data_IF_213220155496
#
_entry.id   IF_213220155496
#
_cell.length_a   1.000
_cell.length_b   1.000
_cell.length_c   1.000
_cell.angle_alpha   90.00
_cell.angle_beta   90.00
_cell.angle_gamma   90.00
#
_symmetry.space_group_name_H-M   'P 1'
#
loop_
_entity.id
_entity.type
_entity.pdbx_description
1 polymer ?
#
# COMPACT_ATOMS: atom_id res chain seq x y z
N UNK A 1 -35.08 5.05 15.52
CA UNK A 1 -33.92 4.35 15.36
C UNK A 1 -32.78 4.28 16.52
N UNK A 2 -32.70 3.24 17.07
CA UNK A 2 -31.57 3.45 17.66
C UNK A 2 -30.41 2.81 16.67
N UNK A 3 -29.42 4.00 17.07
CA UNK A 3 -27.98 3.81 16.99
C UNK A 3 -27.52 2.44 17.06
N UNK A 4 -27.22 1.76 16.43
CA UNK A 4 -26.18 0.20 16.88
C UNK A 4 -25.12 0.70 16.40
N UNK A 5 -24.20 1.23 17.70
CA UNK A 5 -23.21 1.50 17.63
C UNK A 5 -22.37 0.18 17.89
N UNK A 6 -21.69 -1.06 17.33
CA UNK A 6 -21.37 -1.89 17.38
C UNK A 6 -20.20 -1.94 18.23
N UNK A 7 -19.64 -2.32 19.61
CA UNK A 7 -18.43 -1.87 20.31
C UNK A 7 -17.49 -2.54 19.64
N UNK A 8 -16.59 -2.09 18.99
CA UNK A 8 -15.88 -2.24 18.33
C UNK A 8 -14.88 -3.27 19.23
N UNK A 9 -14.78 -4.42 18.65
CA UNK A 9 -14.18 -5.87 19.52
C UNK A 9 -13.07 -5.82 19.08
N UNK A 10 -11.69 -6.35 20.10
CA UNK A 10 -10.25 -6.55 19.91
C UNK A 10 -10.38 -7.72 18.47
N UNK A 11 -10.94 -8.43 18.29
CA UNK A 11 -10.96 -9.48 16.92
C UNK A 11 -11.67 -8.37 15.43
N UNK A 12 -12.34 -7.59 15.94
CA UNK A 12 -12.71 -6.53 15.12
C UNK A 12 -11.51 -5.74 14.64
N UNK A 13 -10.73 -5.40 15.84
CA UNK A 13 -9.90 -4.26 15.08
C UNK A 13 -8.54 -5.19 14.98
N UNK A 14 -8.34 -6.21 15.33
CA UNK A 14 -6.87 -7.30 14.35
C UNK A 14 -7.82 -7.15 12.92
N UNK A 15 -8.44 -8.13 12.59
CA UNK A 15 -8.96 -8.01 11.44
C UNK A 15 -9.02 -6.41 10.15
N UNK A 16 -9.29 -5.76 10.81
CA UNK A 16 -9.35 -4.62 10.08
C UNK A 16 -8.43 -3.97 10.00
N UNK A 17 -7.07 -3.66 11.28
CA UNK A 17 -5.77 -3.75 10.84
C UNK A 17 -5.04 -4.50 9.68
N UNK A 18 -5.40 -6.00 9.80
CA UNK A 18 -4.54 -6.80 8.80
C UNK A 18 -5.18 -6.43 7.47
N UNK A 19 -6.44 -6.49 6.91
CA UNK A 19 -7.17 -6.18 5.59
C UNK A 19 -6.81 -5.03 5.09
N UNK A 20 -7.05 -3.48 5.58
CA UNK A 20 -6.80 -2.17 5.90
C UNK A 20 -5.27 -2.19 5.39
N UNK A 21 -4.67 -1.92 6.38
CA UNK A 21 -3.25 -1.66 6.69
C UNK A 21 -2.15 -2.71 5.93
N UNK A 22 -2.32 -3.92 5.75
CA UNK A 22 -1.58 -4.83 5.09
C UNK A 22 -1.10 -4.23 3.78
N UNK A 23 -1.96 -4.33 2.67
CA UNK A 23 -2.11 -3.47 1.22
C UNK A 23 -1.34 -1.76 1.85
N UNK A 24 -1.77 -1.28 2.92
CA UNK A 24 -1.30 0.02 2.82
C UNK A 24 0.55 -0.16 3.35
N UNK A 25 0.48 -0.90 4.17
CA UNK A 25 1.62 -0.93 5.45
C UNK A 25 3.13 -2.00 3.83
N UNK A 26 3.03 -2.78 3.02
CA UNK A 26 4.08 -3.19 2.52
C UNK A 26 4.36 -2.45 1.25
N UNK A 27 3.65 -1.51 0.58
CA UNK A 27 3.96 -1.02 -0.38
C UNK A 27 5.53 0.41 -0.44
N UNK A 28 5.49 0.79 1.09
CA UNK A 28 6.15 1.29 1.42
C UNK A 28 7.73 0.98 1.52
N UNK A 29 8.16 -0.28 1.62
CA UNK A 29 9.19 -0.97 1.84
C UNK A 29 9.52 -1.84 0.71
N UNK A 30 8.27 -2.16 -0.65
CA UNK A 30 8.85 -2.17 -1.92
C UNK A 30 9.62 -1.23 -2.73
N UNK A 31 8.80 -0.46 -2.73
CA UNK A 31 8.93 1.12 -3.20
C UNK A 31 10.78 1.77 -2.50
N UNK A 32 10.67 1.19 -1.52
CA UNK A 32 12.25 1.90 -0.62
C UNK A 32 13.28 1.06 -1.43
N UNK A 33 12.73 -0.19 -1.52
CA UNK A 33 13.95 -0.91 -1.87
C UNK A 33 14.23 -0.84 -3.56
N UNK A 34 12.81 -0.86 -4.26
CA UNK A 34 13.08 -0.43 -5.77
C UNK A 34 13.61 0.66 -6.09
N UNK A 35 13.91 1.93 -5.11
CA UNK A 35 14.34 3.26 -5.64
C UNK A 35 16.03 3.23 -5.33
N UNK A 36 16.38 2.22 -4.11
CA UNK A 36 17.43 2.03 -3.65
C UNK A 36 18.59 0.97 -4.22
N UNK A 37 18.17 -0.13 -4.86
CA UNK A 37 18.46 -1.31 -4.97
C UNK A 37 19.68 -0.77 -6.14
N UNK A 38 19.48 -0.35 -7.49
CA UNK A 38 20.75 0.34 -8.07
C UNK A 38 21.04 1.35 -8.04
N UNK A 39 21.40 1.68 -6.92
CA UNK A 39 21.82 3.24 -6.69
C UNK A 39 22.73 3.52 -5.69
N UNK A 40 23.67 4.69 -5.66
CA UNK A 40 24.69 4.32 -5.00
C UNK A 40 23.84 5.01 -3.78
N UNK A 41 24.42 4.41 -2.27
CA UNK A 41 23.87 4.67 -1.40
C UNK A 41 24.13 5.59 -0.48
N UNK A 42 23.53 7.18 -0.95
CA UNK A 42 24.16 8.09 -0.33
C UNK A 42 23.14 8.59 1.04
N UNK A 43 23.30 9.16 1.89
CA UNK A 43 22.69 9.79 3.15
C UNK A 43 21.58 10.61 2.71
N UNK A 44 21.70 11.54 1.60
CA UNK A 44 20.72 12.40 0.77
C UNK A 44 19.04 11.27 0.07
N UNK A 45 19.99 10.07 -0.54
CA UNK A 45 18.92 9.34 -1.25
C UNK A 45 17.87 8.55 -0.37
N UNK A 46 18.69 8.04 0.75
CA UNK A 46 17.95 7.37 2.08
C UNK A 46 16.97 8.28 2.24
N UNK A 47 17.61 9.53 3.37
CA UNK A 47 16.95 10.37 3.79
C UNK A 47 15.92 11.36 3.20
N UNK A 48 16.45 11.76 2.00
CA UNK A 48 15.02 12.29 0.92
C UNK A 48 14.02 11.07 0.93
N UNK A 49 14.23 9.79 -0.21
CA UNK A 49 13.31 8.68 -0.05
C UNK A 49 12.44 9.07 1.00
N UNK A 50 13.07 8.49 2.29
CA UNK A 50 12.17 7.94 3.10
C UNK A 50 11.53 9.68 3.58
N UNK A 51 11.64 10.28 3.82
CA UNK A 51 10.78 11.50 3.99
C UNK A 51 9.90 11.56 2.86
N UNK A 52 10.18 11.85 1.23
CA UNK A 52 8.89 11.61 0.38
C UNK A 52 8.30 10.46 0.83
N UNK A 53 8.35 9.18 0.95
CA UNK A 53 7.35 8.15 1.11
C UNK A 53 6.51 8.77 2.34
N UNK A 54 6.89 9.07 3.32
CA UNK A 54 6.34 9.78 4.55
C UNK A 54 5.05 10.70 4.08
N UNK A 55 5.38 11.81 3.58
CA UNK A 55 5.06 13.05 3.37
C UNK A 55 3.86 12.91 2.17
N UNK A 56 4.29 12.05 1.38
CA UNK A 56 3.32 11.43 0.36
C UNK A 56 2.01 10.75 1.11
N UNK A 57 2.49 9.70 1.62
CA UNK A 57 1.14 8.86 2.15
C UNK A 57 0.62 9.91 3.26
N UNK A 58 0.93 10.71 4.10
CA UNK A 58 0.72 11.25 5.08
C UNK A 58 -0.20 12.76 4.54
N UNK A 59 0.14 13.50 3.09
CA UNK A 59 -0.22 14.12 2.34
C UNK A 59 -1.64 14.06 1.76
N UNK A 60 -1.09 12.52 1.16
CA UNK A 60 -2.50 12.18 0.31
C UNK A 60 -3.62 11.72 0.82
N UNK A 61 -3.22 10.83 2.39
CA UNK A 61 -4.15 10.21 2.92
C UNK A 61 -4.95 10.92 3.45
N UNK A 62 -4.43 12.51 4.20
CA UNK A 62 -5.16 13.27 4.97
C UNK A 62 -5.87 14.12 3.99
N UNK A 63 -5.38 14.93 2.73
CA UNK A 63 -5.79 15.99 1.79
C UNK A 63 -7.23 15.22 0.61
N UNK A 64 -6.63 13.95 0.17
CA UNK A 64 -7.52 13.50 -0.71
C UNK A 64 -8.70 12.31 0.23
N UNK A 65 -8.23 11.87 0.98
CA UNK A 65 -9.12 11.08 1.68
C UNK A 65 -9.94 11.51 2.58
N UNK A 66 -9.54 11.97 4.07
CA UNK A 66 -9.81 12.77 4.88
C UNK A 66 -10.29 13.84 4.78
N UNK A 67 -10.07 15.30 3.80
CA UNK A 67 -10.68 15.89 3.60
C UNK A 67 -11.79 16.30 2.45
N UNK A 68 -11.32 15.58 1.37
CA UNK A 68 -12.54 15.19 0.29
C UNK A 68 -13.12 14.37 0.25
N UNK A 69 -12.87 13.18 0.18
CA UNK A 69 -13.70 11.79 -0.38
C UNK A 69 -14.52 11.98 1.07
N UNK A 70 -14.26 11.52 2.32
CA UNK A 70 -15.10 11.53 3.63
C UNK A 70 -16.31 12.25 3.72
N UNK A 71 -15.56 13.99 3.00
CA UNK A 71 -17.03 14.65 2.27
C UNK A 71 -18.04 14.52 1.62
N UNK A 72 -17.62 13.61 0.64
CA UNK A 72 -18.22 13.52 -0.60
C UNK A 72 -19.23 12.12 0.29
N UNK A 73 -20.07 12.22 0.61
CA UNK A 73 -21.37 11.63 1.10
C UNK A 73 -22.86 11.28 -0.30
N UNK A 74 -22.98 10.06 -0.56
CA UNK A 74 -24.16 9.70 -1.00
C UNK A 74 -25.01 8.97 -0.44
N UNK A 75 -25.83 9.70 0.57
CA UNK A 75 -27.02 9.29 1.22
C UNK A 75 -27.17 8.04 2.61
N UNK A 76 -25.42 8.24 3.01
CA UNK A 76 -25.13 7.69 3.67
C UNK A 76 -23.67 6.19 3.30
N UNK A 77 -24.12 6.41 2.08
CA UNK A 77 -22.84 5.27 1.28
C UNK A 77 -22.31 6.12 1.29
N UNK A 78 -20.88 5.36 1.64
CA UNK A 78 -19.46 6.12 1.08
C UNK A 78 -19.10 5.06 -0.08
N UNK A 79 -17.32 5.26 -0.53
CA UNK A 79 -16.96 4.18 -1.34
C UNK A 79 -16.95 4.66 -2.72
N UNK A 80 -16.05 4.20 -3.76
CA UNK A 80 -15.48 4.77 -5.13
C UNK A 80 -16.98 4.57 -6.01
N UNK A 81 -17.76 3.38 -5.31
CA UNK A 81 -18.83 2.84 -6.49
C UNK A 81 -20.06 4.16 -6.28
N UNK A 82 -20.37 4.02 -5.15
CA UNK A 82 -21.02 5.18 -4.56
C UNK A 82 -20.76 6.54 -5.36
N UNK A 83 -19.56 6.86 -4.98
CA UNK A 83 -19.32 8.60 -6.17
C UNK A 83 -19.59 8.02 -7.65
N UNK A 84 -19.44 6.56 -7.99
CA UNK A 84 -19.10 6.67 -9.69
C UNK A 84 -21.14 6.54 -10.19
N UNK A 85 -21.78 6.15 -9.03
CA UNK A 85 -22.78 6.62 -9.55
C UNK A 85 -23.22 8.00 -9.14
N UNK A 86 -23.08 8.64 -8.64
CA UNK A 86 -23.39 10.40 -8.21
C UNK A 86 -22.95 11.05 -9.37
N UNK A 87 -21.53 10.63 -9.86
CA UNK A 87 -20.96 11.09 -11.45
C UNK A 87 -21.78 10.78 -12.36
N UNK A 88 -22.15 9.36 -12.21
CA UNK A 88 -22.66 9.57 -13.82
C UNK A 88 -24.26 10.17 -13.76
N UNK A 89 -24.50 10.77 -12.41
CA UNK A 89 -26.30 10.90 -13.05
C UNK A 89 -26.02 13.07 -13.07
N UNK A 90 -25.07 13.23 -12.45
CA UNK A 90 -24.95 14.60 -12.27
C UNK A 90 -24.79 15.43 -14.20
N UNK A 91 -24.49 14.68 -15.00
CA UNK A 91 -23.60 14.89 -15.97
C UNK A 91 -23.58 13.71 -17.19
N UNK A 92 -24.14 13.92 -17.92
CA UNK A 92 -24.14 12.87 -19.10
C UNK A 92 -22.09 12.41 -19.69
N UNK A 93 -21.79 13.70 -20.03
CA UNK A 93 -20.07 13.59 -20.09
C UNK A 93 -19.20 12.84 -19.12
N UNK A 94 -20.02 12.78 -18.38
CA UNK A 94 -18.98 12.16 -16.90
C UNK A 94 -19.00 10.60 -16.77
N UNK A 95 -19.88 9.59 -17.38
CA UNK A 95 -20.27 8.36 -17.88
C UNK A 95 -18.43 8.48 -18.48
N UNK A 96 -17.92 8.63 -19.44
CA UNK A 96 -16.72 8.43 -20.02
C UNK A 96 -15.02 8.68 -19.06
N UNK A 97 -14.88 9.25 -18.21
CA UNK A 97 -14.31 9.49 -16.99
C UNK A 97 -14.52 8.58 -15.88
N UNK A 98 -15.92 8.55 -15.93
CA UNK A 98 -16.14 7.37 -14.59
C UNK A 98 -15.43 5.64 -15.40
N UNK A 99 -16.39 5.88 -16.74
CA UNK A 99 -16.26 4.40 -16.81
C UNK A 99 -14.40 4.16 -17.34
N UNK A 100 -13.53 5.16 -17.63
CA UNK A 100 -12.16 4.88 -17.34
C UNK A 100 -11.71 4.60 -15.81
N UNK A 101 -11.90 5.07 -14.88
CA UNK A 101 -11.52 5.37 -13.80
C UNK A 101 -11.86 3.64 -13.15
N UNK A 102 -13.29 3.32 -13.27
CA UNK A 102 -13.89 1.94 -13.30
C UNK A 102 -13.15 0.93 -13.86
N UNK A 103 -12.58 0.98 -14.99
CA UNK A 103 -11.88 -0.08 -15.34
C UNK A 103 -10.23 0.05 -15.43
N UNK A 104 -9.82 1.10 -14.64
CA UNK A 104 -8.46 1.84 -13.68
C UNK A 104 -8.33 0.62 -12.53
N UNK A 105 -9.67 1.15 -12.00
CA UNK A 105 -9.59 0.04 -10.62
C UNK A 105 -9.61 -1.43 -10.57
N UNK A 106 -10.71 -1.64 -11.95
CA UNK A 106 -10.28 -3.20 -11.98
C UNK A 106 -8.89 -4.05 -12.17
N UNK A 107 -8.41 -3.03 -13.34
CA UNK A 107 -7.60 -3.41 -13.83
C UNK A 107 -6.11 -4.07 -12.39
N UNK A 108 -6.28 -2.88 -11.85
CA UNK A 108 -5.31 -2.50 -10.18
C UNK A 108 -5.40 -3.81 -9.50
N UNK A 109 -6.94 -4.16 -8.96
CA UNK A 109 -7.53 -5.14 -8.78
C UNK A 109 -6.96 -6.76 -9.19
N UNK A 110 -6.56 -6.98 -10.47
CA UNK A 110 -6.01 -7.83 -11.05
C UNK A 110 -4.80 -7.96 -11.24
N UNK A 111 -4.21 -6.94 -10.91
CA UNK A 111 -2.48 -6.68 -11.12
C UNK A 111 -1.63 -7.13 -9.83
N UNK A 112 -2.30 -6.46 -8.79
CA UNK A 112 -1.82 -6.27 -7.36
C UNK A 112 -1.42 -7.62 -6.55
N UNK A 113 -2.25 -8.67 -6.76
CA UNK A 113 -1.64 -10.10 -6.46
C UNK A 113 -0.61 -10.47 -6.95
N UNK A 114 -0.67 -10.14 -8.18
CA UNK A 114 1.04 -11.21 -8.77
C UNK A 114 1.75 -10.57 -8.65
N UNK A 115 1.99 -9.03 -8.66
CA UNK A 115 3.19 -8.29 -8.18
C UNK A 115 3.57 -8.64 -7.00
N UNK A 116 2.43 -8.82 -5.82
CA UNK A 116 2.92 -8.55 -4.73
C UNK A 116 3.82 -9.97 -4.65
N UNK A 117 3.16 -11.15 -4.95
CA UNK A 117 3.56 -12.46 -4.29
C UNK A 117 4.77 -12.11 -5.07
N UNK A 118 5.34 -11.81 -6.84
CA UNK A 118 6.62 -11.61 -7.18
C UNK A 118 7.65 -11.31 -7.02
N UNK A 119 7.12 -10.06 -6.08
CA UNK A 119 8.00 -8.81 -5.17
C UNK A 119 8.42 -9.69 -4.04
N UNK A 120 8.05 -10.18 -3.81
CA UNK A 120 7.80 -11.35 -2.17
C UNK A 120 9.16 -12.48 -2.66
N UNK A 121 8.78 -13.49 -3.54
CA UNK A 121 10.09 -14.50 -3.78
C UNK A 121 11.00 -13.39 -4.23
N UNK A 122 10.91 -12.66 -5.35
CA UNK A 122 12.16 -12.03 -5.84
C UNK A 122 12.93 -10.85 -4.25
N UNK A 123 12.07 -10.99 -3.49
CA UNK A 123 12.56 -10.02 -2.36
C UNK A 123 13.79 -11.00 -1.86
N UNK A 124 13.33 -12.62 -1.69
CA UNK A 124 14.26 -13.89 -1.23
C UNK A 124 15.55 -13.85 -1.64
N UNK A 125 15.83 -13.39 -3.11
CA UNK A 125 17.67 -13.30 -3.94
C UNK A 125 18.46 -12.22 -3.30
N UNK A 126 17.49 -11.09 -2.35
CA UNK A 126 18.48 -10.48 -1.93
C UNK A 126 18.83 -11.56 -0.38
N UNK A 127 19.03 -12.45 -0.27
CA UNK A 127 19.83 -13.19 0.94
C UNK A 127 20.93 -13.93 -0.11
N UNK A 128 22.00 -14.38 0.61
CA UNK A 128 23.07 -15.09 0.18
C UNK A 128 22.89 -16.06 -0.53
N UNK A 129 21.97 -16.70 0.21
CA UNK A 129 21.26 -18.53 0.06
C UNK A 129 20.71 -18.31 -0.97
N UNK A 130 19.61 -17.75 -1.42
CA UNK A 130 18.81 -17.92 -2.53
C UNK A 130 19.19 -16.88 -3.98
N UNK A 131 20.44 -16.07 -3.80
CA UNK A 131 20.54 -15.78 -5.16
C UNK A 131 20.95 -16.29 -6.59
N UNK A 132 21.32 -17.43 -6.05
CA UNK A 132 21.33 -18.41 -7.57
C UNK A 132 19.97 -18.63 -7.82
N UNK A 133 18.90 -18.26 -7.16
CA UNK A 133 17.10 -18.89 -8.04
C UNK A 133 17.10 -18.31 -9.31
N UNK A 134 16.96 -19.24 -10.40
CA UNK A 134 16.46 -19.19 -11.56
C UNK A 134 15.18 -18.23 -11.61
N UNK A 135 14.90 -17.61 -12.77
CA UNK A 135 13.93 -16.44 -12.76
C UNK A 135 12.57 -17.66 -13.37
N UNK A 136 12.90 -18.89 -13.99
CA UNK A 136 12.07 -19.83 -14.13
C UNK A 136 11.31 -20.20 -13.20
N UNK A 137 12.54 -20.70 -11.82
CA UNK A 137 12.10 -21.27 -10.47
C UNK A 137 10.85 -19.78 -10.17
N UNK A 138 11.69 -18.43 -9.83
CA UNK A 138 10.45 -18.10 -9.31
C UNK A 138 9.55 -17.96 -9.85
N UNK A 139 8.94 -17.77 -11.16
CA UNK A 139 7.77 -17.97 -11.78
C UNK A 139 6.55 -19.24 -11.85
N UNK A 140 7.74 -20.69 -11.55
CA UNK A 140 6.76 -21.95 -11.35
C UNK A 140 6.11 -21.44 -9.70
N UNK A 141 7.15 -21.07 -8.58
CA UNK A 141 6.82 -20.37 -7.43
C UNK A 141 5.45 -19.64 -7.54
N UNK A 142 5.57 -18.27 -8.03
CA UNK A 142 4.25 -17.18 -8.39
C UNK A 142 3.10 -18.13 -8.73
N UNK A 143 3.60 -19.10 -9.79
CA UNK A 143 2.11 -19.64 -10.29
C UNK A 143 2.04 -21.02 -9.60
N UNK A 144 2.44 -21.36 -8.82
CA UNK A 144 1.98 -22.44 -7.39
C UNK A 144 0.87 -21.52 -6.44
N UNK A 145 1.75 -20.56 -5.74
CA UNK A 145 1.40 -19.40 -4.30
C UNK A 145 -0.23 -19.17 -5.04
N UNK A 146 -0.07 -18.77 -6.54
CA UNK A 146 -1.47 -18.17 -7.07
C UNK A 146 -2.23 -18.62 -7.27
N UNK A 147 -2.61 -19.93 -7.45
CA UNK A 147 -3.26 -20.88 -7.93
C UNK A 147 -3.47 -21.58 -6.88
N UNK A 148 -2.43 -22.29 -5.93
CA UNK A 148 -3.52 -22.51 -4.66
C UNK A 148 -4.06 -21.54 -3.79
N UNK A 149 -3.85 -20.10 -3.83
CA UNK A 149 -4.54 -19.04 -2.99
C UNK A 149 -6.12 -18.86 -3.88
N UNK A 150 -5.99 -18.96 -4.69
CA UNK A 150 -7.46 -18.50 -5.81
C UNK A 150 -8.04 -20.22 -5.45
N UNK A 151 -7.22 -20.93 -5.66
CA UNK A 151 -7.76 -22.61 -5.37
C UNK A 151 -8.74 -22.28 -3.70
N UNK A 152 -8.17 -21.98 -2.99
CA UNK A 152 -8.09 -21.85 -1.28
C UNK A 152 -9.82 -20.87 -1.58
N UNK A 153 -9.20 -20.24 -2.15
CA UNK A 153 -10.72 -18.87 -1.92
C UNK A 153 -12.36 -19.33 -2.10
N UNK A 154 -12.12 -20.20 -3.57
CA UNK A 154 -13.64 -21.32 -3.50
C UNK A 154 -14.63 -21.59 -1.99
N UNK A 155 -13.56 -21.64 -1.05
CA UNK A 155 -14.07 -22.35 0.01
C UNK A 155 -14.09 -21.08 1.19
N UNK A 156 -14.71 -20.35 0.79
CA UNK A 156 -14.69 -18.83 1.55
C UNK A 156 -13.53 -17.86 1.94
N UNK A 157 -14.07 -16.47 1.54
CA UNK A 157 -12.82 -15.66 1.68
C UNK A 157 -13.02 -14.66 3.04
N UNK A 158 -14.13 -15.00 3.90
CA UNK A 158 -14.32 -14.59 5.37
C UNK A 158 -13.33 -15.66 5.92
N UNK A 159 -12.95 -17.00 6.08
CA UNK A 159 -11.99 -17.56 6.51
C UNK A 159 -10.48 -17.06 6.22
N UNK A 160 -10.37 -17.09 5.02
CA UNK A 160 -9.05 -16.30 4.67
C UNK A 160 -8.56 -15.09 5.15
N UNK A 161 -9.77 -13.92 5.68
CA UNK A 161 -9.95 -12.57 5.98
C UNK A 161 -9.36 -12.50 7.64
N UNK A 162 -10.10 -14.32 8.31
CA UNK A 162 -9.50 -14.36 9.74
C UNK A 162 -8.27 -14.14 10.03
N UNK A 163 -7.70 -15.11 8.98
CA UNK A 163 -6.25 -15.50 9.57
C UNK A 163 -5.64 -14.61 9.15
N UNK A 164 -5.31 -13.48 8.14
CA UNK A 164 -4.71 -12.40 7.75
C UNK A 164 -5.01 -11.26 9.21
N UNK A 165 -5.48 -10.72 9.24
CA UNK A 165 -5.40 -10.09 10.54
C UNK A 165 -3.95 -10.65 11.18
N UNK A 166 -4.58 -11.68 12.22
CA UNK A 166 -2.81 -12.08 12.93
C UNK A 166 -1.71 -12.02 12.55
N UNK A 167 -1.54 -12.33 11.72
CA UNK A 167 -0.36 -12.59 10.47
C UNK A 167 0.24 -11.14 9.91
N UNK A 168 -0.77 -10.31 10.02
CA UNK A 168 0.07 -8.57 9.54
C UNK A 168 0.33 -8.44 10.57
N UNK A 169 -0.38 -8.90 12.16
CA UNK A 169 -0.18 -7.62 13.63
C UNK A 169 1.49 -8.88 13.84
N UNK A 170 1.79 -9.72 13.78
CA UNK A 170 2.91 -10.61 13.90
C UNK A 170 4.23 -9.94 12.76
N UNK A 171 3.72 -9.53 12.01
CA UNK A 171 4.71 -8.99 10.69
C UNK A 171 4.64 -6.91 11.08
N UNK A 172 3.90 -6.66 11.28
CA UNK A 172 3.99 -5.64 11.84
C UNK A 172 4.35 -4.68 13.37
N UNK A 173 4.34 -6.23 14.40
CA UNK A 173 5.05 -6.17 15.54
C UNK A 173 6.37 -6.46 15.45
N UNK A 174 6.97 -7.31 14.29
CA UNK A 174 8.26 -7.66 14.10
C UNK A 174 9.13 -6.61 13.42
N UNK A 175 8.50 -5.62 12.61
CA UNK A 175 8.32 -4.38 11.81
C UNK A 175 9.10 -3.55 12.55
N UNK A 176 8.12 -3.35 13.83
CA UNK A 176 8.33 -2.21 15.02
C UNK A 176 9.43 -2.51 16.21
N UNK A 177 9.61 -4.21 16.38
CA UNK A 177 11.25 -4.14 17.32
C UNK A 177 11.74 -4.19 16.50
N UNK A 178 12.73 -4.63 15.24
CA UNK A 178 13.83 -4.58 14.49
C UNK A 178 14.06 -2.90 13.81
N UNK A 179 12.52 -1.89 13.62
CA UNK A 179 13.16 -1.05 13.71
C UNK A 179 13.40 0.27 14.80
N UNK A 180 12.73 -0.37 15.75
CA UNK A 180 12.99 0.13 17.31
C UNK A 180 14.60 -0.47 17.68
N UNK A 181 15.21 -1.37 17.48
CA UNK A 181 16.64 -1.49 17.51
C UNK A 181 17.57 -1.25 16.93
N UNK A 182 16.97 -1.17 15.40
CA UNK A 182 18.08 0.09 14.54
C UNK A 182 18.18 1.22 14.09
N UNK A 183 17.10 2.06 15.18
CA UNK A 183 16.81 3.41 15.66
C UNK A 183 18.18 4.05 15.86
N UNK A 184 18.74 2.91 16.86
CA UNK A 184 20.06 3.46 17.47
C UNK A 184 21.43 3.46 16.68
N UNK A 185 21.33 2.86 15.68
CA UNK A 185 22.33 2.62 14.84
C UNK A 185 22.61 4.29 14.08
N UNK A 186 21.54 4.94 13.47
CA UNK A 186 21.52 6.36 13.01
C UNK A 186 20.78 7.13 13.65
N UNK A 187 20.69 7.45 14.75
CA UNK A 187 18.93 8.62 14.71
C UNK A 187 19.17 9.94 14.08
N UNK A 188 20.03 10.28 13.20
CA UNK A 188 19.58 11.33 12.13
C UNK A 188 18.43 10.10 11.09
N UNK A 189 18.28 9.34 10.99
CA UNK A 189 17.17 9.04 10.33
C UNK A 189 15.33 9.69 10.22
N UNK A 190 15.81 9.96 11.53
CA UNK A 190 14.55 10.96 12.16
C UNK A 190 14.38 12.11 11.59
N UNK A 191 15.82 12.57 10.68
CA UNK A 191 15.29 13.81 10.31
C UNK A 191 14.68 13.78 8.91
N UNK A 192 14.42 12.33 8.48
CA UNK A 192 13.56 12.07 7.49
C UNK A 192 11.91 12.57 7.54
N UNK A 193 11.46 12.74 9.01
CA UNK A 193 10.39 13.21 9.46
C UNK A 193 10.05 14.66 9.42
N UNK A 194 10.78 15.52 8.38
CA UNK A 194 11.13 16.99 8.52
C UNK A 194 10.85 17.21 6.63
N UNK A 195 10.14 17.88 6.66
CA UNK A 195 9.34 18.23 5.20
C UNK A 195 10.44 18.53 4.18
N UNK A 196 11.31 19.23 4.76
CA UNK A 196 12.10 19.65 3.85
C UNK A 196 13.20 18.74 3.68
N UNK A 197 13.37 17.69 3.69
CA UNK A 197 13.87 16.71 2.99
C UNK A 197 13.36 16.25 1.65
N UNK A 198 12.43 15.84 2.05
CA UNK A 198 11.22 15.33 0.93
C UNK A 198 11.59 16.51 -0.14
N UNK A 199 11.08 18.00 -0.01
CA UNK A 199 11.38 18.84 -0.69
C UNK A 199 12.72 19.51 -1.13
N UNK A 200 13.56 19.31 -0.36
CA UNK A 200 15.13 19.54 -0.67
C UNK A 200 15.70 17.75 -2.21
N UNK A 201 15.47 17.22 -1.46
CA UNK A 201 15.46 15.89 -2.18
C UNK A 201 14.49 16.06 -3.76
N UNK A 202 13.53 16.52 -3.99
CA UNK A 202 12.83 16.53 -4.97
C UNK A 202 13.44 17.53 -6.14
N UNK A 203 13.86 18.93 -6.07
CA UNK A 203 14.68 19.48 -6.43
C UNK A 203 15.68 19.67 -6.70
N UNK A 204 16.83 19.38 -5.74
CA UNK A 204 18.47 19.27 -5.59
C UNK A 204 18.97 17.71 -6.00
N UNK A 205 17.83 16.44 -5.93
CA UNK A 205 18.75 15.46 -6.25
C UNK A 205 18.32 14.73 -7.43
N UNK A 206 19.10 14.18 -8.12
CA UNK A 206 19.34 14.19 -9.88
C UNK A 206 17.92 13.08 -10.43
N UNK A 207 17.33 13.76 -10.90
CA UNK A 207 15.65 13.12 -11.38
C UNK A 207 14.67 12.65 -10.02
N UNK A 208 15.07 13.76 -9.00
CA UNK A 208 14.63 13.72 -7.52
C UNK A 208 12.43 14.26 -8.01
N UNK A 209 12.42 14.23 -9.01
CA UNK A 209 10.90 14.75 -9.54
C UNK A 209 10.83 13.18 -10.44
N UNK A 210 11.22 12.63 -11.02
CA UNK A 210 11.31 11.49 -11.74
C UNK A 210 10.79 10.35 -10.73
N UNK A 211 11.76 10.28 -9.99
CA UNK A 211 11.37 9.38 -8.21
C UNK A 211 10.70 9.19 -7.61
N UNK A 212 9.34 10.34 -7.80
CA UNK A 212 8.23 10.49 -6.93
C UNK A 212 6.89 9.76 -8.05
N UNK A 213 7.51 9.51 -8.99
CA UNK A 213 6.56 8.58 -9.55
C UNK A 213 6.51 7.27 -9.25
N UNK A 214 7.55 6.54 -8.71
CA UNK A 214 7.92 5.88 -8.16
C UNK A 214 7.41 5.32 -6.61
N UNK A 215 7.51 6.71 -5.72
CA UNK A 215 6.98 7.40 -4.67
C UNK A 215 5.61 6.69 -4.69
N UNK A 216 4.98 7.22 -5.18
CA UNK A 216 3.28 7.67 -5.66
C UNK A 216 2.44 5.64 -5.67
N UNK A 217 3.45 5.23 -6.06
CA UNK A 217 3.34 3.43 -5.80
C UNK A 217 3.07 3.18 -4.50
N UNK A 218 3.78 3.78 -3.43
CA UNK A 218 3.57 3.34 -1.90
C UNK A 218 1.90 3.60 -1.28
N UNK A 219 1.40 4.47 -2.06
CA UNK A 219 -0.32 5.05 -1.97
C UNK A 219 -1.44 4.15 -2.23
N UNK A 220 -1.00 3.26 -3.06
CA UNK A 220 -1.25 1.74 -3.56
C UNK A 220 -2.00 1.59 -2.31
N UNK A 221 -3.52 0.76 -2.26
CA UNK A 221 -3.97 0.38 -0.81
C UNK A 221 -4.31 1.55 0.21
N UNK A 222 -4.53 2.55 -0.12
CA UNK A 222 -4.86 3.79 0.75
C UNK A 222 -6.61 4.07 0.00
N UNK A 223 -6.80 3.29 -1.35
CA UNK A 223 -7.78 2.97 -1.76
C UNK A 223 -8.98 1.86 -1.24
N UNK A 224 -8.22 1.39 -0.75
CA UNK A 224 -9.27 -0.13 -0.10
C UNK A 224 -9.25 0.22 1.29
N UNK A 225 -8.81 1.26 1.95
CA UNK A 225 -9.79 2.25 2.91
C UNK A 225 -10.71 2.61 2.55
N UNK A 226 -11.20 3.19 1.53
CA UNK A 226 -12.11 3.65 0.96
C UNK A 226 -13.38 2.89 0.44
N UNK A 227 -12.80 1.71 -0.28
CA UNK A 227 -13.49 1.13 -1.17
C UNK A 227 -14.68 -0.06 0.07
N UNK A 228 -14.11 -0.15 1.40
CA UNK A 228 -14.64 -0.88 1.99
C UNK A 228 -15.56 -0.34 2.98
N UNK A 229 -15.46 1.42 2.52
CA UNK A 229 -16.74 2.32 3.44
C UNK A 229 -17.94 2.37 3.28
#
# INVERSE_FOLDING_TARGET
MGKHINKVSAAGLLIALGIIYGDIGTSPLYVFNSIIKDRLLTRELILGTLSLIIWTITLQTTIKYVILVLRADNKGEGGIFSLFALVRRRKKWLVMPAMIGGAALLADGIITPPISITSAIEGLKELEQFRHIQNSTVVYIVLGIITVFFFAQQFGTSSIGKLFGPFMTVWFLMLAALGIIHITDDITILSALNPYYAIHFLFNYEAGFWLLGAVFLCTTGAEALYSDL
#
